data_IF_495294164036
#
_entry.id   IF_495294164036
#
_cell.length_a   1.000
_cell.length_b   1.000
_cell.length_c   1.000
_cell.angle_alpha   90.00
_cell.angle_beta   90.00
_cell.angle_gamma   90.00
#
_symmetry.space_group_name_H-M   'P 1'
#
loop_
_entity.id
_entity.type
_entity.pdbx_description
1 polymer ?
#
# COMPACT_ATOMS: atom_id res chain seq x y z
N UNK A 1 -17.23 0.61 -7.15
CA UNK A 1 -17.66 -0.51 -7.36
C UNK A 1 -18.00 -1.34 -5.72
N UNK A 2 -17.62 -2.29 -5.46
CA UNK A 2 -18.20 -3.29 -4.11
C UNK A 2 -16.92 -3.86 -3.72
N UNK A 3 -15.58 -4.00 -4.63
CA UNK A 3 -14.22 -4.63 -4.61
C UNK A 3 -13.55 -3.85 -4.03
N UNK A 4 -12.43 -4.18 -2.63
CA UNK A 4 -12.04 -3.31 -1.95
C UNK A 4 -10.12 -3.75 -2.54
N UNK A 5 -8.88 -3.27 -2.40
CA UNK A 5 -7.40 -3.49 -2.55
C UNK A 5 -7.03 -3.20 -1.38
N UNK A 6 -6.03 -3.95 -1.20
CA UNK A 6 -4.65 -3.38 -0.01
C UNK A 6 -4.06 -3.02 -0.87
N UNK A 7 -3.46 -2.13 -0.61
CA UNK A 7 -1.88 -1.38 -0.87
C UNK A 7 -0.97 -1.99 0.01
N UNK A 8 0.00 -3.00 -0.88
CA UNK A 8 0.77 -3.91 0.57
C UNK A 8 1.90 -4.60 -0.31
N UNK A 9 3.09 -5.04 0.10
CA UNK A 9 3.48 -5.73 -0.18
C UNK A 9 3.72 -6.26 -1.90
N UNK A 10 4.96 -5.20 -2.11
CA UNK A 10 5.23 -4.72 -3.59
C UNK A 10 6.41 -5.39 -3.62
N UNK A 11 6.99 -6.08 -2.60
CA UNK A 11 7.94 -7.15 -2.86
C UNK A 11 7.88 -8.43 -3.31
N UNK A 12 6.45 -8.64 -3.26
CA UNK A 12 5.97 -9.89 -3.62
C UNK A 12 6.31 -10.24 -5.25
N UNK A 13 5.53 -9.14 -5.80
CA UNK A 13 5.35 -9.19 -7.36
C UNK A 13 6.70 -8.27 -8.37
N UNK A 14 6.60 -6.88 -7.71
CA UNK A 14 7.57 -6.01 -8.40
C UNK A 14 9.55 -6.80 -8.88
N UNK A 15 9.21 -6.77 -10.29
CA UNK A 15 9.98 -6.59 -11.06
C UNK A 15 11.87 -5.67 -10.74
N UNK A 16 10.76 -4.88 -10.44
CA UNK A 16 12.24 -3.88 -10.24
C UNK A 16 12.38 -3.38 -9.01
N UNK A 17 12.10 -4.05 -7.72
CA UNK A 17 12.42 -3.99 -6.48
C UNK A 17 12.63 -2.72 -5.68
N UNK A 18 13.08 -2.95 -4.76
CA UNK A 18 13.47 -1.39 -3.34
C UNK A 18 14.48 -0.52 -4.37
N UNK A 19 14.14 0.82 -3.54
CA UNK A 19 13.51 1.12 -2.66
C UNK A 19 12.14 1.56 -3.09
N UNK A 20 12.21 1.94 -4.76
CA UNK A 20 10.52 2.48 -5.15
C UNK A 20 9.66 1.24 -5.65
N UNK A 21 9.86 0.43 -5.85
CA UNK A 21 8.90 -0.51 -6.31
C UNK A 21 8.41 0.00 -7.73
N UNK A 22 9.16 0.83 -8.49
CA UNK A 22 8.08 1.51 -9.68
C UNK A 22 7.29 1.22 -10.16
N UNK A 23 7.15 -0.25 -10.76
CA UNK A 23 6.19 -0.86 -12.04
C UNK A 23 4.97 -0.95 -10.61
N UNK A 24 5.32 -1.49 -9.69
CA UNK A 24 3.93 -1.75 -8.64
C UNK A 24 3.27 -0.45 -7.76
N UNK A 25 4.40 0.33 -7.87
CA UNK A 25 4.47 1.34 -7.56
C UNK A 25 2.68 2.59 -8.33
N UNK A 26 3.60 2.29 -10.22
CA UNK A 26 3.03 2.62 -10.98
C UNK A 26 1.31 2.42 -10.79
N UNK A 27 1.07 1.14 -10.55
CA UNK A 27 0.02 0.48 -10.16
C UNK A 27 -1.24 0.74 -9.04
N UNK A 28 -0.05 1.18 -7.99
CA UNK A 28 -0.77 1.80 -6.72
C UNK A 28 -0.96 2.94 -6.95
N UNK A 29 -0.33 4.26 -7.19
CA UNK A 29 -0.88 5.57 -7.97
C UNK A 29 -2.05 5.46 -8.85
N UNK A 30 -2.11 4.65 -10.29
CA UNK A 30 -3.57 4.35 -10.53
C UNK A 30 -4.44 4.37 -9.72
N UNK A 31 -4.47 2.99 -8.77
CA UNK A 31 -5.53 2.91 -8.16
C UNK A 31 -6.48 3.85 -7.25
N UNK A 32 -5.53 4.28 -6.71
CA UNK A 32 -5.43 5.66 -5.45
C UNK A 32 -5.84 6.47 -5.67
N UNK A 33 -5.88 6.64 -7.12
CA UNK A 33 -6.34 7.99 -7.99
C UNK A 33 -8.04 7.44 -8.65
N UNK A 34 -8.00 6.37 -9.19
CA UNK A 34 -9.54 5.80 -9.71
C UNK A 34 -10.50 5.48 -8.45
N UNK A 35 -9.87 5.08 -7.58
CA UNK A 35 -10.64 4.46 -6.64
C UNK A 35 -10.15 4.67 -4.97
N UNK A 36 -10.21 5.79 -4.55
CA UNK A 36 -9.62 6.23 -3.15
C UNK A 36 -10.06 5.95 -1.92
N UNK A 37 -11.50 5.59 -2.21
CA UNK A 37 -12.36 5.58 -1.13
C UNK A 37 -12.52 3.51 -1.07
N UNK A 38 -12.08 3.10 -1.90
CA UNK A 38 -11.70 1.44 -2.20
C UNK A 38 -10.33 0.97 -1.67
N UNK A 39 -9.13 1.80 -1.22
CA UNK A 39 -8.20 1.55 -1.16
C UNK A 39 -7.88 1.14 0.56
N UNK A 40 -7.22 0.13 0.81
CA UNK A 40 -6.63 0.10 2.22
C UNK A 40 -5.38 -0.12 2.35
N UNK A 41 -4.08 0.06 3.00
CA UNK A 41 -2.98 -0.31 3.50
C UNK A 41 -2.89 -0.99 4.45
N UNK A 42 -1.85 -2.35 4.21
CA UNK A 42 -1.07 -2.44 5.55
C UNK A 42 0.48 -2.82 4.82
N UNK A 43 1.21 -2.98 5.92
CA UNK A 43 2.85 -3.52 6.14
C UNK A 43 3.07 -4.52 5.23
N UNK A 44 2.15 -5.30 5.70
CA UNK A 44 2.19 -7.08 5.29
C UNK A 44 3.54 -8.06 6.67
N UNK A 45 3.35 -7.20 7.31
CA UNK A 45 4.64 -7.60 8.67
C UNK A 45 3.97 -9.28 9.19
N UNK A 46 4.84 -10.34 9.59
CA UNK A 46 5.85 -10.42 9.08
C UNK A 46 7.04 -10.47 8.39
N UNK A 47 6.24 -10.19 6.82
CA UNK A 47 6.43 -10.36 5.75
C UNK A 47 7.39 -11.74 5.09
N UNK A 48 6.55 -12.96 5.55
CA UNK A 48 6.36 -14.59 5.72
C UNK A 48 6.66 -14.87 4.27
N UNK A 49 6.63 -14.02 3.06
CA UNK A 49 6.93 -14.46 1.39
C UNK A 49 8.22 -14.24 1.18
N UNK A 50 9.39 -13.82 2.05
CA UNK A 50 10.56 -13.12 2.07
C UNK A 50 11.81 -14.16 2.85
N UNK A 51 13.34 -14.38 2.96
CA UNK A 51 13.70 -14.44 4.08
C UNK A 51 14.41 -13.23 4.47
N UNK A 52 14.34 -13.43 6.44
CA UNK A 52 14.50 -12.17 7.11
C UNK A 52 15.73 -11.56 6.14
N UNK A 53 16.83 -11.72 5.59
CA UNK A 53 17.75 -11.01 5.61
C UNK A 53 17.55 -9.95 3.90
N UNK A 54 15.85 -10.33 3.33
CA UNK A 54 15.48 -9.53 2.08
C UNK A 54 13.98 -8.79 2.53
N UNK A 55 13.97 -8.91 4.14
CA UNK A 55 12.30 -8.16 4.80
C UNK A 55 12.65 -6.31 4.72
N UNK A 56 11.66 -5.78 3.92
CA UNK A 56 11.85 -4.49 4.01
C UNK A 56 11.53 -3.96 5.22
N UNK A 57 12.21 -2.89 5.23
CA UNK A 57 11.39 -1.72 6.17
C UNK A 57 10.39 -0.94 6.42
N UNK A 58 9.67 -1.47 7.70
CA UNK A 58 8.39 -1.13 7.52
C UNK A 58 7.94 0.73 7.20
N UNK A 59 9.21 1.54 7.80
CA UNK A 59 8.90 2.68 7.61
C UNK A 59 9.37 3.31 5.85
N UNK A 60 10.01 2.38 5.31
CA UNK A 60 10.30 2.41 4.25
C UNK A 60 9.16 2.09 3.31
N UNK A 61 8.47 1.21 3.28
CA UNK A 61 7.02 0.39 3.27
C UNK A 61 5.91 1.93 3.26
N UNK A 62 6.27 2.91 4.51
CA UNK A 62 4.87 3.43 4.92
C UNK A 62 5.25 4.69 3.73
N UNK A 63 6.53 5.18 3.70
CA UNK A 63 6.86 6.37 2.89
C UNK A 63 6.98 6.54 1.53
N UNK A 64 6.62 4.50 0.99
CA UNK A 64 6.11 4.40 -0.54
C UNK A 64 4.61 4.71 -0.38
N UNK A 65 3.74 4.53 0.47
CA UNK A 65 2.28 5.01 0.33
C UNK A 65 2.45 6.90 0.46
N UNK A 66 3.42 7.59 0.96
CA UNK A 66 3.44 8.85 0.96
C UNK A 66 3.34 9.29 -0.19
N UNK A 67 4.30 8.39 -1.11
CA UNK A 67 4.58 8.70 -2.69
C UNK A 67 3.29 8.63 -3.88
N UNK A 68 2.88 7.31 -3.22
CA UNK A 68 1.55 6.74 -3.53
C UNK A 68 0.57 7.86 -3.61
N UNK A 69 0.34 7.97 -2.51
CA UNK A 69 -1.18 9.23 -2.27
C UNK A 69 -0.41 10.15 -1.60
N UNK A 70 0.33 11.43 -2.22
CA UNK A 70 0.31 12.65 -1.58
C UNK A 70 -0.01 13.50 -0.82
N UNK A 71 -1.87 13.44 -1.61
CA UNK A 71 -2.42 14.21 -0.95
C UNK A 71 -3.25 13.72 0.60
N UNK A 72 -3.34 14.33 1.67
CA UNK A 72 -3.47 14.33 3.21
C UNK A 72 -4.74 13.27 3.24
N UNK A 73 -5.75 14.22 2.54
CA UNK A 73 -6.99 13.35 2.79
C UNK A 73 -6.92 12.25 2.18
N UNK A 74 -6.70 11.81 0.74
CA UNK A 74 -6.85 10.59 0.47
C UNK A 74 -6.01 9.38 0.89
N UNK A 75 -4.76 9.40 2.35
CA UNK A 75 -3.93 9.15 2.88
C UNK A 75 -4.61 8.76 4.29
N UNK A 76 -5.69 10.25 4.58
CA UNK A 76 -6.68 9.57 5.92
C UNK A 76 -7.66 8.06 5.80
N UNK A 77 -8.27 8.68 4.32
CA UNK A 77 -9.10 7.50 3.91
C UNK A 77 -8.71 6.41 4.25
N UNK A 78 -7.19 6.04 3.41
CA UNK A 78 -6.46 4.48 3.14
C UNK A 78 -6.34 4.23 4.64
N UNK A 79 -5.73 5.05 5.57
CA UNK A 79 -5.07 4.58 6.91
C UNK A 79 -6.38 4.30 8.04
N UNK A 80 -7.52 4.87 7.95
CA UNK A 80 -8.09 5.29 8.59
C UNK A 80 -9.61 5.22 8.35
N UNK A 81 -10.76 5.94 7.49
CA UNK A 81 -11.98 5.66 6.94
C UNK A 81 -12.28 4.59 6.34
N UNK A 82 -11.61 4.03 5.59
CA UNK A 82 -11.37 3.04 4.48
C UNK A 82 -11.25 1.83 5.25
N UNK A 83 -10.20 1.88 6.30
CA UNK A 83 -10.27 0.40 7.19
C UNK A 83 -11.61 0.26 8.06
N UNK A 84 -11.52 1.44 8.82
CA UNK A 84 -12.91 1.54 9.66
C UNK A 84 -14.17 1.17 9.30
N UNK A 85 -14.48 1.39 7.54
CA UNK A 85 -15.81 1.19 7.05
C UNK A 85 -15.51 -0.37 6.90
N UNK A 86 -14.89 -0.88 5.96
CA UNK A 86 -14.25 -2.31 5.44
C UNK A 86 -14.52 -3.14 6.79
N UNK A 87 -13.55 -2.85 8.20
CA UNK A 87 -13.26 -4.02 9.38
C UNK A 87 -14.34 -3.66 10.46
N UNK A 88 -15.16 -2.22 10.36
CA UNK A 88 -16.32 -2.01 11.20
C UNK A 88 -15.42 -2.04 13.08
N UNK A 89 -14.85 -1.44 12.65
CA UNK A 89 -14.24 -0.42 14.88
C UNK A 89 -14.55 1.00 14.49
#
# INVERSE_FOLDING_TARGET
>A
GRTWVKLSAPYETSKKGPPLYADVGALAKALVEAAPDRCVWASNWPHPSVPREQRPDDADLLDLLLDWAPDETTRNRILVDNPAKLYGF
#
